data_IF_889256168292
#
_entry.id   IF_889256168292
#
_cell.length_a   1.000
_cell.length_b   1.000
_cell.length_c   1.000
_cell.angle_alpha   90.00
_cell.angle_beta   90.00
_cell.angle_gamma   90.00
#
_symmetry.space_group_name_H-M   'P 1'
#
loop_
_entity.id
_entity.type
_entity.pdbx_description
1 polymer ?
#
# COMPACT_ATOMS: atom_id res chain seq x y z
N UNK A 1 -15.33 9.12 4.30
CA UNK A 1 -16.01 9.30 5.20
C UNK A 1 -17.62 9.66 4.16
N UNK A 2 -17.37 8.11 3.56
CA UNK A 2 -19.23 8.20 2.41
C UNK A 2 -19.42 6.97 1.74
N UNK A 3 -18.58 5.78 1.51
CA UNK A 3 -19.01 4.78 1.13
C UNK A 3 -20.19 3.86 1.78
N UNK A 4 -20.12 3.69 3.20
CA UNK A 4 -21.12 2.90 4.32
C UNK A 4 -22.50 3.62 3.77
N UNK A 5 -22.47 4.82 3.83
CA UNK A 5 -23.66 5.44 3.70
C UNK A 5 -24.56 5.22 2.34
N UNK A 6 -24.12 5.11 1.84
CA UNK A 6 -24.56 5.20 -0.10
C UNK A 6 -25.10 3.61 0.17
N UNK A 7 -25.11 2.28 0.74
CA UNK A 7 -25.29 1.20 0.63
C UNK A 7 -26.66 1.00 1.27
N UNK A 8 -27.49 1.85 2.31
CA UNK A 8 -28.13 1.60 3.28
C UNK A 8 -29.47 2.69 2.29
N UNK A 9 -29.10 3.59 1.41
CA UNK A 9 -30.10 4.18 0.99
C UNK A 9 -30.74 3.89 -0.27
N UNK A 10 -29.78 2.93 -0.69
CA UNK A 10 -30.90 2.06 -1.95
C UNK A 10 -31.55 0.29 -1.69
N UNK A 11 -31.76 0.11 -0.24
CA UNK A 11 -31.93 -1.17 0.03
C UNK A 11 -33.57 -1.30 -0.52
N UNK A 12 -34.34 -0.23 -0.17
CA UNK A 12 -35.35 0.03 -0.76
C UNK A 12 -36.43 0.45 -2.04
N UNK A 13 -35.26 0.33 -2.77
CA UNK A 13 -35.33 0.72 -4.88
C UNK A 13 -35.84 -0.25 -5.30
N UNK A 14 -36.32 -1.06 -5.79
CA UNK A 14 -35.97 -2.23 -6.73
C UNK A 14 -36.51 -1.73 -7.83
N UNK A 15 -35.51 -0.72 -8.94
CA UNK A 15 -35.43 -0.67 -10.25
C UNK A 15 -34.30 -1.54 -11.46
N UNK A 16 -35.12 -2.22 -11.73
CA UNK A 16 -34.11 -3.24 -12.50
C UNK A 16 -33.64 -2.37 -14.10
N UNK A 17 -32.72 -1.82 -13.97
CA UNK A 17 -32.45 -1.60 -15.35
C UNK A 17 -30.87 -1.28 -15.20
N UNK A 18 -30.47 -2.33 -16.51
CA UNK A 18 -28.86 -3.05 -16.28
C UNK A 18 -27.73 -1.69 -16.38
N UNK A 19 -28.12 -0.74 -16.85
CA UNK A 19 -27.21 0.65 -16.79
C UNK A 19 -27.18 1.08 -14.99
N UNK A 20 -27.74 0.89 -14.25
CA UNK A 20 -27.16 0.55 -12.51
C UNK A 20 -26.75 -0.02 -12.08
N UNK A 21 -26.91 -1.20 -12.50
CA UNK A 21 -25.70 -2.27 -12.30
C UNK A 21 -24.45 -1.88 -12.73
N UNK A 22 -24.24 -1.47 -13.99
CA UNK A 22 -22.85 -0.85 -14.51
C UNK A 22 -22.23 -0.16 -14.13
N UNK A 23 -22.87 0.93 -13.63
CA UNK A 23 -22.54 2.04 -12.63
C UNK A 23 -21.95 1.56 -11.13
N UNK A 24 -23.13 1.15 -10.93
CA UNK A 24 -22.48 0.50 -9.51
C UNK A 24 -21.62 -0.42 -9.40
N UNK A 25 -20.84 -1.13 -10.43
CA UNK A 25 -20.34 -2.17 -10.47
C UNK A 25 -19.02 -1.16 -10.79
N UNK A 26 -19.34 -0.21 -10.99
CA UNK A 26 -18.13 0.49 -11.61
C UNK A 26 -17.53 1.57 -10.48
N UNK A 27 -18.53 1.85 -9.70
CA UNK A 27 -18.10 2.72 -8.31
C UNK A 27 -18.02 1.58 -7.82
N UNK A 28 -17.96 0.12 -7.32
CA UNK A 28 -17.40 -0.57 -6.50
C UNK A 28 -15.99 -1.34 -6.94
N UNK A 29 -15.41 -0.70 -8.46
CA UNK A 29 -14.27 -1.29 -8.47
C UNK A 29 -13.44 0.06 -8.81
N UNK A 30 -13.64 0.90 -7.71
CA UNK A 30 -12.99 2.24 -8.32
C UNK A 30 -11.59 2.26 -6.95
N UNK A 31 -10.71 1.77 -7.13
CA UNK A 31 -9.61 1.94 -6.47
C UNK A 31 -8.52 3.38 -5.82
N UNK A 32 -9.23 4.71 -6.47
CA UNK A 32 -9.28 5.90 -6.48
C UNK A 32 -7.95 5.70 -7.71
N UNK A 33 -6.68 6.71 -7.34
CA UNK A 33 -5.53 7.48 -8.04
C UNK A 33 -4.49 6.39 -7.63
N UNK A 34 -3.88 6.38 -8.48
CA UNK A 34 -2.32 5.89 -8.84
C UNK A 34 -1.41 6.90 -9.77
N UNK A 35 -0.20 6.57 -8.58
CA UNK A 35 0.92 6.89 -9.92
C UNK A 35 1.75 6.26 -9.99
N UNK A 36 2.44 6.33 -11.35
CA UNK A 36 3.13 5.48 -12.01
C UNK A 36 4.54 6.25 -12.56
N UNK A 37 5.77 5.44 -11.56
CA UNK A 37 6.75 6.29 -11.97
C UNK A 37 7.83 5.26 -12.60
N UNK A 38 8.17 5.37 -13.73
CA UNK A 38 9.11 4.65 -14.87
C UNK A 38 9.82 5.51 -15.54
N UNK A 39 11.27 5.50 -15.72
CA UNK A 39 12.08 6.09 -17.21
C UNK A 39 11.41 5.51 -18.32
N UNK A 40 11.06 4.42 -18.42
CA UNK A 40 10.46 3.47 -20.07
C UNK A 40 9.31 4.68 -20.46
N UNK A 41 8.68 5.31 -21.36
CA UNK A 41 7.41 5.61 -21.59
C UNK A 41 6.73 4.79 -22.20
N UNK A 42 7.27 3.92 -23.24
CA UNK A 42 6.45 2.52 -23.57
C UNK A 42 5.57 1.42 -22.37
N UNK A 43 6.59 1.44 -20.79
CA UNK A 43 5.71 1.09 -19.74
C UNK A 43 4.60 1.36 -19.47
N UNK A 44 4.95 2.92 -19.56
CA UNK A 44 4.16 3.39 -18.91
C UNK A 44 3.19 3.66 -19.44
N UNK A 45 2.88 4.00 -20.79
CA UNK A 45 1.97 3.23 -21.92
C UNK A 45 1.05 2.61 -22.00
N UNK A 46 2.06 1.00 -21.42
CA UNK A 46 1.78 -0.23 -21.24
C UNK A 46 0.94 -0.63 -19.97
N UNK A 47 1.28 0.35 -18.62
CA UNK A 47 0.49 0.38 -17.48
C UNK A 47 -0.68 1.06 -17.49
N UNK A 48 -0.86 2.01 -18.46
CA UNK A 48 -1.75 2.83 -18.18
C UNK A 48 -3.00 2.54 -18.93
N UNK A 49 -2.85 1.64 -19.90
CA UNK A 49 -4.23 0.26 -20.57
C UNK A 49 -4.36 -0.49 -19.13
N UNK A 50 -3.55 -1.54 -18.90
CA UNK A 50 -3.60 -2.35 -18.18
C UNK A 50 -4.46 -1.56 -16.60
N UNK A 51 -4.26 -0.64 -16.14
CA UNK A 51 -4.45 -0.04 -14.57
C UNK A 51 -6.02 0.89 -15.60
N UNK A 52 -6.64 0.86 -16.25
CA UNK A 52 -7.59 2.11 -16.39
C UNK A 52 -8.95 1.49 -16.44
N UNK A 53 -8.84 0.43 -16.18
CA UNK A 53 -10.03 -0.32 -15.70
C UNK A 53 -10.35 -0.35 -14.18
N UNK A 54 -9.30 -0.10 -13.57
CA UNK A 54 -9.33 -0.53 -11.93
C UNK A 54 -9.20 1.13 -10.97
N UNK A 55 -8.16 1.69 -11.54
CA UNK A 55 -8.32 3.05 -11.13
C UNK A 55 -8.64 4.37 -12.04
N UNK A 56 -9.51 5.11 -11.07
CA UNK A 56 -10.06 6.60 -11.41
C UNK A 56 -9.40 7.35 -12.47
N UNK A 57 -7.96 7.72 -11.73
CA UNK A 57 -6.94 8.36 -11.73
C UNK A 57 -5.63 7.85 -12.21
N UNK A 58 -5.20 7.80 -13.02
CA UNK A 58 -3.42 7.52 -13.61
C UNK A 58 -2.68 8.70 -13.93
N UNK A 59 -1.55 8.76 -12.90
CA UNK A 59 -0.76 9.87 -13.10
C UNK A 59 0.50 9.21 -13.58
N UNK A 60 1.76 9.56 -14.48
CA UNK A 60 2.79 9.10 -14.55
C UNK A 60 3.87 9.51 -14.82
N UNK A 61 4.95 9.79 -14.28
CA UNK A 61 5.92 10.78 -14.59
C UNK A 61 7.22 9.54 -14.75
N UNK A 62 8.28 10.60 -15.82
CA UNK A 62 9.22 9.55 -16.70
C UNK A 62 10.47 10.04 -15.75
N UNK A 63 10.30 10.87 -14.87
CA UNK A 63 11.60 11.03 -13.76
C UNK A 63 10.91 11.10 -12.10
N UNK A 64 11.39 10.50 -10.93
CA UNK A 64 10.64 11.17 -10.29
C UNK A 64 11.00 12.42 -9.26
N UNK A 65 11.43 12.84 -9.74
CA UNK A 65 12.00 14.68 -9.42
C UNK A 65 10.77 15.73 -9.03
N UNK A 66 9.80 15.05 -9.69
CA UNK A 66 8.60 15.72 -9.28
C UNK A 66 7.92 15.37 -8.63
N UNK A 67 7.97 14.24 -8.12
CA UNK A 67 6.83 13.18 -7.04
C UNK A 67 6.55 13.79 -6.05
N UNK A 68 7.60 14.23 -5.40
CA UNK A 68 6.97 14.95 -4.15
C UNK A 68 5.70 16.21 -4.30
N UNK A 69 6.72 17.08 -5.43
CA UNK A 69 5.57 18.26 -5.77
C UNK A 69 3.98 17.63 -6.01
N UNK A 70 4.12 16.98 -6.76
CA UNK A 70 2.85 16.04 -7.17
C UNK A 70 1.65 15.71 -5.81
N UNK A 71 2.59 14.85 -5.30
CA UNK A 71 1.29 14.63 -3.48
C UNK A 71 1.16 14.99 -2.91
N UNK A 72 1.65 16.65 -2.81
CA UNK A 72 1.26 17.97 -2.09
C UNK A 72 0.07 18.10 -3.11
N UNK A 73 0.16 18.11 -4.38
CA UNK A 73 -1.00 18.72 -4.76
C UNK A 73 -2.60 18.14 -5.52
N UNK A 74 -1.78 16.54 -5.89
CA UNK A 74 -3.12 15.60 -5.48
C UNK A 74 -3.11 14.22 -4.96
N UNK A 75 -4.33 13.78 -4.68
CA UNK A 75 -4.74 12.81 -3.81
C UNK A 75 -4.04 11.48 -4.31
N UNK A 76 -3.05 10.82 -4.21
CA UNK A 76 -2.79 9.49 -4.60
C UNK A 76 -2.71 7.99 -3.76
N UNK A 77 -3.39 7.27 -3.70
CA UNK A 77 -3.75 5.96 -3.17
C UNK A 77 -2.58 5.13 -3.08
N UNK A 78 -1.97 5.16 -4.33
CA UNK A 78 -0.48 4.47 -4.14
C UNK A 78 -0.07 4.48 -5.14
N UNK A 79 1.37 4.17 -5.02
CA UNK A 79 2.17 4.61 -5.94
C UNK A 79 2.82 3.33 -6.29
N UNK A 80 3.16 3.60 -7.76
CA UNK A 80 4.31 1.98 -8.62
C UNK A 80 5.68 2.64 -9.14
N UNK A 81 6.56 2.43 -8.02
CA UNK A 81 8.04 2.56 -8.36
C UNK A 81 8.98 2.06 -9.29
N UNK A 82 9.44 2.45 -10.16
CA UNK A 82 10.21 1.77 -10.76
C UNK A 82 11.78 1.87 -9.92
N UNK A 83 13.04 1.12 -10.25
CA UNK A 83 14.04 1.01 -9.17
C UNK A 83 14.93 1.61 -9.85
N UNK A 84 15.21 1.47 -11.19
CA UNK A 84 16.27 2.63 -12.40
C UNK A 84 15.66 3.57 -12.74
N UNK A 85 16.29 4.36 -12.58
CA UNK A 85 15.91 5.58 -13.36
C UNK A 85 17.55 6.40 -14.27
N UNK A 86 18.76 5.77 -14.07
CA UNK A 86 19.64 5.95 -14.81
C UNK A 86 20.31 5.09 -15.51
N UNK A 87 19.86 5.33 -17.22
CA UNK A 87 20.27 4.54 -18.24
C UNK A 87 21.63 3.83 -17.99
N UNK A 88 21.53 2.87 -18.25
CA UNK A 88 23.28 1.77 -17.94
C UNK A 88 23.45 1.80 -16.70
N UNK A 89 22.91 2.07 -15.71
CA UNK A 89 23.28 1.48 -14.07
C UNK A 89 22.50 1.10 -13.65
N UNK A 90 22.01 0.01 -13.73
CA UNK A 90 21.20 -0.85 -12.83
C UNK A 90 21.95 -1.12 -11.45
N UNK A 91 21.39 -0.23 -10.12
CA UNK A 91 22.04 -0.30 -9.29
C UNK A 91 21.17 -0.17 -8.34
N UNK A 92 20.18 -0.18 -8.96
CA UNK A 92 18.51 0.34 -8.34
C UNK A 92 18.19 1.02 -6.58
N UNK A 93 19.58 1.84 -6.41
CA UNK A 93 19.99 2.74 -5.59
C UNK A 93 19.04 4.10 -5.49
N UNK A 94 18.51 4.38 -6.62
CA UNK A 94 18.34 5.64 -6.86
C UNK A 94 16.39 5.44 -6.82
N UNK A 95 15.88 4.25 -6.81
CA UNK A 95 14.16 4.22 -6.47
C UNK A 95 14.47 3.71 -5.03
N UNK A 96 15.39 3.17 -4.14
CA UNK A 96 15.43 3.08 -2.80
C UNK A 96 15.72 4.51 -1.93
N UNK A 97 16.13 5.54 -2.63
CA UNK A 97 16.45 7.02 -2.14
C UNK A 97 14.95 7.52 -2.31
N UNK A 98 14.22 7.76 -3.52
CA UNK A 98 13.21 7.95 -3.53
C UNK A 98 11.93 7.21 -2.68
N UNK A 99 12.09 5.82 -2.65
CA UNK A 99 10.86 5.36 -1.70
C UNK A 99 11.34 5.86 -0.33
N UNK A 100 12.37 6.12 0.16
CA UNK A 100 12.89 6.54 1.36
C UNK A 100 12.08 7.91 1.71
N UNK A 101 12.47 8.92 0.69
CA UNK A 101 12.17 10.18 0.59
C UNK A 101 10.48 10.31 0.67
N UNK A 102 9.66 9.64 -0.23
CA UNK A 102 8.43 9.21 -0.34
C UNK A 102 7.56 8.98 1.12
N UNK A 103 8.21 7.86 1.57
CA UNK A 103 8.08 7.11 3.08
C UNK A 103 8.44 7.95 4.20
N UNK A 104 9.02 9.01 4.03
CA UNK A 104 9.12 10.02 4.70
C UNK A 104 8.06 11.24 4.97
N UNK A 105 7.91 11.48 4.31
CA UNK A 105 6.99 12.70 3.66
C UNK A 105 5.25 12.31 3.76
N UNK A 106 4.99 11.27 2.76
CA UNK A 106 3.56 10.56 2.89
C UNK A 106 4.36 9.16 3.15
N UNK A 107 3.85 8.95 4.73
CA UNK A 107 4.01 7.59 4.92
C UNK A 107 2.83 6.56 4.98
N UNK A 108 1.77 7.34 4.36
CA UNK A 108 0.06 6.65 4.72
C UNK A 108 -0.13 5.95 3.02
N UNK A 109 0.75 6.36 2.18
CA UNK A 109 0.59 6.01 0.60
C UNK A 109 1.33 4.96 0.76
N UNK A 110 0.77 3.57 0.22
CA UNK A 110 1.90 2.89 0.31
C UNK A 110 2.33 3.01 -1.50
N UNK A 111 3.75 2.05 -1.37
CA UNK A 111 4.65 2.61 -2.03
C UNK A 111 4.89 0.54 -3.03
N UNK A 112 4.57 0.03 -3.94
CA UNK A 112 4.72 -0.94 -4.53
C UNK A 112 6.24 -0.63 -5.52
N UNK A 113 7.00 -1.50 -5.59
CA UNK A 113 8.21 -1.55 -6.39
C UNK A 113 7.77 -2.48 -7.12
N UNK A 114 8.74 -1.98 -8.68
CA UNK A 114 8.47 -2.63 -9.71
C UNK A 114 10.07 -2.61 -10.32
N UNK A 115 10.91 -3.91 -10.48
CA UNK A 115 12.13 -4.13 -10.80
C UNK A 115 12.37 -5.39 -12.09
N UNK A 116 13.50 -5.20 -12.29
CA UNK A 116 14.13 -6.64 -13.57
C UNK A 116 13.93 -7.37 -12.63
N UNK A 117 13.77 -8.44 -13.21
CA UNK A 117 13.78 -10.09 -12.70
C UNK A 117 15.30 -10.49 -11.92
N UNK A 118 16.53 -9.62 -12.41
CA UNK A 118 17.22 -10.06 -11.65
C UNK A 118 18.04 -9.16 -10.24
N UNK A 119 17.03 -8.62 -10.20
CA UNK A 119 17.06 -7.69 -9.06
C UNK A 119 16.12 -7.92 -7.00
N UNK A 120 15.85 -9.05 -7.20
CA UNK A 120 15.38 -9.53 -6.61
C UNK A 120 15.70 -9.24 -5.13
N UNK A 121 17.28 -9.31 -4.52
CA UNK A 121 17.83 -8.66 -3.25
C UNK A 121 17.69 -7.36 -3.12
N UNK A 122 17.42 -6.39 -4.65
CA UNK A 122 16.73 -4.88 -4.27
C UNK A 122 15.42 -5.08 -3.82
N UNK A 123 14.93 -5.52 -4.66
CA UNK A 123 13.44 -5.51 -4.13
C UNK A 123 13.28 -6.05 -2.25
N UNK A 124 14.09 -7.20 -1.75
CA UNK A 124 14.18 -7.18 -0.40
C UNK A 124 14.47 -6.31 0.39
N UNK A 125 15.43 -5.42 -0.17
CA UNK A 125 15.71 -4.42 0.53
C UNK A 125 14.96 -3.58 0.72
N UNK A 126 14.18 -2.98 -0.44
CA UNK A 126 13.40 -2.09 -0.47
C UNK A 126 11.80 -2.48 0.06
N UNK A 127 11.66 -3.48 0.57
CA UNK A 127 10.53 -3.99 1.61
C UNK A 127 10.74 -3.89 2.83
N UNK A 128 12.23 -3.65 3.49
CA UNK A 128 12.95 -3.76 4.50
C UNK A 128 13.14 -1.81 4.57
N UNK A 129 12.99 -1.19 4.04
CA UNK A 129 12.62 0.58 3.78
C UNK A 129 11.49 0.81 3.93
N UNK A 130 10.10 -0.22 3.92
CA UNK A 130 9.11 0.16 3.95
C UNK A 130 8.15 0.17 2.65
N UNK A 131 8.75 -0.29 1.90
CA UNK A 131 8.05 -0.88 0.29
C UNK A 131 6.92 -1.16 0.84
N UNK A 132 5.88 -1.56 0.17
CA UNK A 132 4.53 -2.66 1.01
C UNK A 132 4.23 -3.59 0.37
N UNK A 133 4.83 -4.16 -1.26
CA UNK A 133 5.10 -5.20 -2.35
C UNK A 133 6.21 -4.51 -3.12
N UNK A 134 6.59 -5.43 -3.69
CA UNK A 134 7.07 -5.55 -5.33
C UNK A 134 6.81 -6.63 -6.35
N UNK A 135 6.84 -5.90 -8.12
CA UNK A 135 6.83 -6.98 -9.22
C UNK A 135 7.69 -6.61 -9.81
N UNK A 136 7.73 -7.95 -10.35
CA UNK A 136 9.45 -8.13 -11.47
C UNK A 136 8.80 -7.91 -12.88
N UNK A 137 9.53 -7.46 -13.37
CA UNK A 137 9.21 -7.13 -15.13
C UNK A 137 10.12 -8.30 -15.76
N UNK A 138 9.82 -9.12 -16.57
CA UNK A 138 8.06 -8.79 -17.19
C UNK A 138 7.08 -9.71 -15.77
N UNK A 139 5.77 -8.82 -15.97
CA UNK A 139 4.49 -9.12 -15.03
C UNK A 139 3.38 -9.80 -15.94
N UNK A 140 2.72 -10.30 -15.01
CA UNK A 140 1.39 -10.99 -15.62
C UNK A 140 0.24 -9.92 -15.27
N UNK A 141 -0.40 -9.15 -16.27
CA UNK A 141 -1.78 -7.80 -16.23
C UNK A 141 -2.53 -8.41 -14.84
N UNK A 142 -2.96 -9.43 -14.62
CA UNK A 142 -3.97 -10.11 -13.67
C UNK A 142 -3.26 -9.90 -12.61
N UNK A 143 -2.08 -10.76 -12.41
CA UNK A 143 -1.13 -10.51 -11.35
C UNK A 143 -0.70 -9.15 -10.52
N UNK A 144 -0.13 -7.87 -11.43
CA UNK A 144 -0.12 -6.84 -11.05
C UNK A 144 -1.12 -5.70 -10.70
N UNK A 145 -2.31 -5.95 -11.28
CA UNK A 145 -3.62 -5.78 -10.53
C UNK A 145 -3.88 -6.04 -9.02
N UNK A 146 -4.31 -7.44 -9.04
CA UNK A 146 -4.30 -7.22 -8.22
C UNK A 146 -3.64 -7.46 -7.06
N UNK A 147 -2.15 -7.52 -7.14
CA UNK A 147 -1.24 -7.21 -5.75
C UNK A 147 -1.60 -5.58 -5.43
N UNK A 148 -1.67 -4.58 -6.47
CA UNK A 148 -2.03 -3.76 -6.25
C UNK A 148 -3.31 -3.13 -5.41
N UNK A 149 -4.30 -4.43 -5.89
CA UNK A 149 -5.69 -4.55 -4.56
C UNK A 149 -5.01 -4.87 -3.61
N UNK A 150 -4.49 -5.65 -2.99
CA UNK A 150 -4.44 -6.62 -2.13
C UNK A 150 -3.60 -5.38 -1.38
N UNK A 151 -2.64 -4.60 -1.59
CA UNK A 151 -1.68 -3.25 -1.10
C UNK A 151 -2.75 -2.42 -0.42
N UNK A 152 -3.69 -1.84 -1.30
CA UNK A 152 -4.79 -0.82 -1.23
C UNK A 152 -5.71 -1.08 -0.16
N UNK A 153 -6.00 -2.66 -0.40
CA UNK A 153 -6.95 -3.38 1.03
C UNK A 153 -6.08 -3.31 1.99
N UNK A 154 -5.23 -3.50 2.10
CA UNK A 154 -4.49 -3.72 3.76
C UNK A 154 -4.31 -2.52 4.16
N UNK A 155 -3.52 -1.37 3.26
CA UNK A 155 -3.88 0.03 3.86
C UNK A 155 -5.07 0.12 4.28
N UNK A 156 -5.95 0.48 3.36
CA UNK A 156 -7.73 0.55 4.44
C UNK A 156 -8.04 -0.01 5.04
N UNK A 157 -7.67 -1.06 5.81
CA UNK A 157 -7.71 -1.91 7.16
C UNK A 157 -7.78 -1.00 8.19
N UNK A 158 -8.42 -0.99 8.70
CA UNK A 158 -8.87 -0.07 9.89
C UNK A 158 -8.28 -1.60 11.17
N UNK A 159 -7.44 -1.18 11.50
CA UNK A 159 -7.05 -2.60 12.60
C UNK A 159 -7.54 -1.19 13.93
N UNK A 160 -8.89 -2.23 14.72
CA UNK A 160 -9.15 -1.92 15.68
C UNK A 160 -7.85 -1.53 17.11
N UNK A 161 -8.03 -0.80 17.82
CA UNK A 161 -7.36 -0.54 19.02
C UNK A 161 -6.22 -1.47 19.67
N UNK A 162 -8.04 -2.88 20.28
CA UNK A 162 -7.29 -3.79 20.27
C UNK A 162 -6.48 -4.87 19.80
N UNK A 163 -6.24 -4.63 18.75
CA UNK A 163 -5.36 -5.75 17.52
C UNK A 163 -4.41 -5.41 17.55
N UNK A 164 -4.19 -3.62 17.51
CA UNK A 164 -2.71 -2.91 17.64
C UNK A 164 -2.43 -2.81 19.09
N UNK A 165 -3.13 -3.14 20.12
CA UNK A 165 -2.64 -3.25 21.35
C UNK A 165 -1.99 -4.69 21.84
N UNK A 166 -2.82 -6.10 21.30
CA UNK A 166 -2.51 -6.96 20.97
C UNK A 166 -0.69 -7.47 20.14
N UNK A 167 -1.13 -7.20 19.13
CA UNK A 167 0.08 -7.19 18.41
C UNK A 167 1.64 -6.30 18.93
N UNK A 168 1.33 -4.87 19.78
CA UNK A 168 2.77 -4.29 20.36
C UNK A 168 2.70 -5.48 21.88
N UNK A 169 2.03 -5.68 22.42
CA UNK A 169 2.06 -6.69 23.25
C UNK A 169 3.07 -8.07 23.26
N UNK A 170 2.49 -9.26 22.03
CA UNK A 170 3.35 -9.83 21.74
C UNK A 170 4.50 -9.77 21.40
N UNK A 171 5.11 -8.16 20.60
CA UNK A 171 6.00 -8.04 20.09
C UNK A 171 7.22 -7.71 21.38
N UNK A 172 6.79 -7.34 21.74
CA UNK A 172 7.04 -6.80 23.42
C UNK A 172 7.64 -7.93 24.46
N UNK A 173 6.71 -8.83 24.59
CA UNK A 173 7.21 -10.58 24.90
C UNK A 173 7.91 -11.30 23.96
N UNK A 174 7.79 -11.02 23.01
CA UNK A 174 8.89 -11.61 21.74
C UNK A 174 10.36 -11.33 22.29
N UNK A 175 10.48 -9.42 22.30
CA UNK A 175 11.80 -9.28 22.81
C UNK A 175 12.40 -9.45 24.09
N UNK A 176 11.25 -9.91 24.88
CA UNK A 176 11.85 -10.34 26.76
C UNK A 176 11.63 -11.74 26.55
N UNK A 177 11.91 -12.35 24.93
CA UNK A 177 11.68 -14.05 25.44
C UNK A 177 10.98 -14.67 26.72
N UNK A 178 9.18 -13.74 26.68
CA UNK A 178 8.24 -14.20 27.16
C UNK A 178 8.47 -13.98 28.76
N UNK A 179 9.36 -13.11 28.96
CA UNK A 179 9.71 -12.97 30.65
C UNK A 179 8.42 -11.26 30.80
N UNK A 180 7.66 -11.76 31.40
CA UNK A 180 7.03 -10.66 31.91
C UNK A 180 6.93 -9.60 32.34
N UNK A 181 7.61 -9.67 33.34
CA UNK A 181 8.32 -8.04 33.94
C UNK A 181 8.63 -7.37 33.17
N UNK A 182 9.68 -7.93 32.56
CA UNK A 182 10.55 -7.00 31.25
C UNK A 182 9.63 -6.75 30.33
N UNK A 183 8.94 -7.09 29.77
CA UNK A 183 7.63 -6.79 29.06
C UNK A 183 7.30 -5.84 29.56
N UNK A 184 6.65 -5.60 30.73
CA UNK A 184 5.84 -4.90 31.35
C UNK A 184 6.66 -3.24 31.74
N UNK A 185 7.74 -3.45 31.79
CA UNK A 185 8.66 -2.29 32.07
C UNK A 185 8.64 -1.54 30.36
N UNK A 186 9.57 -2.61 29.30
CA UNK A 186 9.32 -2.28 28.38
C UNK A 186 7.90 -1.40 27.89
N UNK A 187 6.84 -1.91 28.31
CA UNK A 187 5.49 -1.21 27.54
C UNK A 187 5.32 -0.44 28.37
N UNK A 188 6.18 0.14 29.57
CA UNK A 188 5.43 0.88 30.51
C UNK A 188 4.35 0.98 31.33
N UNK A 189 3.87 -0.27 31.61
CA UNK A 189 2.97 -0.79 32.21
C UNK A 189 3.17 -1.71 33.72
N UNK A 190 2.21 -1.79 34.73
CA UNK A 190 2.40 -2.93 35.70
C UNK A 190 2.57 -4.37 35.20
N UNK A 191 2.73 -5.50 35.69
CA UNK A 191 2.87 -6.45 35.26
C UNK A 191 1.55 -7.29 35.19
N UNK A 192 0.63 -6.46 36.32
CA UNK A 192 -0.56 -7.04 37.04
C UNK A 192 -1.47 -6.57 35.39
N UNK A 193 -1.36 -5.26 35.30
CA UNK A 193 -1.72 -4.71 33.84
C UNK A 193 -1.40 -5.33 32.75
N UNK A 194 -0.80 -5.48 32.58
CA UNK A 194 -0.03 -6.39 31.21
C UNK A 194 -0.53 -7.71 31.07
N UNK A 195 -0.50 -8.57 32.28
CA UNK A 195 -1.49 -9.40 32.66
C UNK A 195 -2.74 -10.05 32.37
N UNK A 196 -3.57 -8.61 32.65
CA UNK A 196 -5.08 -8.55 32.78
C UNK A 196 -5.03 -8.18 30.90
N UNK A 197 -4.49 -8.05 30.17
CA UNK A 197 -4.37 -7.13 29.26
C UNK A 197 -4.31 -8.87 28.17
N UNK A 198 -3.61 -9.29 28.55
CA UNK A 198 -3.27 -10.80 27.60
C UNK A 198 -4.31 -11.38 28.46
N UNK A 199 -4.89 -11.79 29.22
CA UNK A 199 -6.44 -12.18 29.59
C UNK A 199 -7.27 -11.92 28.55
N UNK A 200 -7.47 -10.40 28.60
CA UNK A 200 -8.32 -9.98 27.71
C UNK A 200 -8.32 -10.36 25.98
N UNK A 201 -7.18 -10.74 25.50
CA UNK A 201 -6.96 -10.85 24.14
C UNK A 201 -7.07 -12.80 23.92
N UNK A 202 -7.45 -13.28 24.37
CA UNK A 202 -7.40 -14.86 24.82
C UNK A 202 -8.76 -15.12 24.54
#
# INVERSE_FOLDING_TARGET
MCKKWLIILFKDSVVGDSTFICIFAAIMNDYGTILVIDDNEAILTALKYCLAGTFSRIFTLTSPDTVLSLLKQEEVNIILLDMNFTLGVNSGQDGLLWLQAIRKHFPDIPVVLITAYADVQLAVRGLKRGAADFITKPWDNNELVRKLKDVLEAANEVVTLDEVEADHIRRALDRCHGNLTKAAELLGVTRQTLYNKMKKLQ
#
